data_IF_361790131182
#
_entry.id   IF_361790131182
#
_cell.length_a   1.000
_cell.length_b   1.000
_cell.length_c   1.000
_cell.angle_alpha   90.00
_cell.angle_beta   90.00
_cell.angle_gamma   90.00
#
_symmetry.space_group_name_H-M   'P 1'
#
loop_
_entity.id
_entity.type
_entity.pdbx_description
1 polymer ?
#
# COMPACT_ATOMS: atom_id res chain seq x y z
N UNK A 1 45.23 -28.59 -19.76
CA UNK A 1 43.90 -28.35 -18.52
C UNK A 1 43.93 -26.81 -18.77
N UNK A 2 42.74 -26.64 -19.25
CA UNK A 2 42.63 -25.37 -19.26
C UNK A 2 41.87 -24.50 -18.02
N UNK A 3 42.47 -23.19 -17.49
CA UNK A 3 42.16 -22.97 -16.56
C UNK A 3 40.47 -22.49 -16.64
N UNK A 4 39.55 -22.59 -15.37
CA UNK A 4 38.67 -22.72 -15.23
C UNK A 4 37.96 -21.00 -15.34
N UNK A 5 37.29 -20.60 -16.10
CA UNK A 5 37.53 -19.47 -16.46
C UNK A 5 36.71 -18.30 -15.08
N UNK A 6 38.03 -17.70 -14.30
CA UNK A 6 37.76 -16.67 -13.18
C UNK A 6 36.77 -16.42 -13.40
N UNK A 7 35.70 -16.32 -12.55
CA UNK A 7 34.25 -15.29 -12.55
C UNK A 7 34.59 -13.96 -12.09
N UNK A 8 34.27 -13.28 -12.88
CA UNK A 8 34.98 -12.32 -13.18
C UNK A 8 33.28 -11.43 -12.45
N UNK A 9 33.78 -10.81 -11.07
CA UNK A 9 32.87 -10.09 -10.41
C UNK A 9 32.38 -8.93 -10.87
N UNK A 10 30.80 -8.47 -10.98
CA UNK A 10 30.60 -7.52 -12.25
C UNK A 10 31.02 -6.07 -11.88
N UNK A 11 30.73 -5.27 -13.00
CA UNK A 11 31.67 -4.30 -13.01
C UNK A 11 31.13 -3.24 -11.78
N UNK A 12 29.83 -3.20 -10.77
CA UNK A 12 29.27 -2.60 -10.43
C UNK A 12 28.11 -3.78 -9.53
N UNK A 13 27.65 -3.19 -8.34
CA UNK A 13 26.93 -4.46 -7.92
C UNK A 13 25.40 -3.98 -7.87
N UNK A 14 24.60 -5.16 -7.96
CA UNK A 14 22.98 -4.78 -7.81
C UNK A 14 22.32 -3.60 -7.19
N UNK A 15 22.81 -2.97 -6.20
CA UNK A 15 22.22 -1.97 -5.38
C UNK A 15 22.08 -0.54 -5.68
N UNK A 16 20.80 -0.27 -5.50
CA UNK A 16 20.88 1.49 -5.83
C UNK A 16 19.93 2.26 -5.21
N UNK A 17 20.69 3.20 -5.25
CA UNK A 17 19.43 4.50 -4.37
C UNK A 17 19.20 5.25 -4.99
N UNK A 18 17.64 5.62 -5.00
CA UNK A 18 17.03 6.65 -5.24
C UNK A 18 16.93 8.13 -4.73
N UNK A 19 17.38 9.35 -5.94
CA UNK A 19 18.42 10.45 -5.48
C UNK A 19 17.10 11.47 -6.51
N UNK A 20 16.91 12.44 -5.79
CA UNK A 20 15.84 13.39 -6.93
C UNK A 20 16.81 14.54 -7.47
N UNK A 21 17.09 15.01 -8.02
CA UNK A 21 17.18 16.37 -9.10
C UNK A 21 16.39 17.28 -8.95
N UNK A 22 17.10 18.38 -9.75
CA UNK A 22 16.15 19.68 -10.10
C UNK A 22 15.02 19.27 -11.44
N UNK A 23 14.09 20.03 -10.83
CA UNK A 23 12.87 20.02 -12.68
C UNK A 23 13.70 20.11 -13.89
N UNK A 24 14.82 21.09 -13.29
CA UNK A 24 15.42 21.63 -14.83
C UNK A 24 16.07 20.99 -15.09
N UNK A 25 17.19 19.87 -14.37
CA UNK A 25 17.68 18.83 -14.92
C UNK A 25 16.91 17.28 -15.29
N UNK A 26 15.98 17.70 -15.43
CA UNK A 26 14.65 16.41 -15.68
C UNK A 26 15.18 15.27 -17.15
N UNK A 27 15.43 14.21 -16.92
CA UNK A 27 15.60 13.38 -18.18
C UNK A 27 14.55 12.24 -18.19
N UNK A 28 14.42 11.97 -19.63
CA UNK A 28 13.24 10.72 -19.93
C UNK A 28 13.65 9.33 -18.92
N UNK A 29 12.39 9.16 -18.60
CA UNK A 29 12.63 7.87 -17.71
C UNK A 29 13.46 6.60 -18.63
N UNK A 30 14.08 5.82 -18.22
CA UNK A 30 14.45 4.58 -19.07
C UNK A 30 13.24 3.75 -19.88
N UNK A 31 12.14 3.54 -18.91
CA UNK A 31 10.89 2.66 -19.38
C UNK A 31 10.35 3.12 -20.35
N UNK A 32 9.74 4.23 -19.76
CA UNK A 32 8.74 5.05 -20.50
C UNK A 32 8.71 6.38 -21.17
N UNK A 33 9.68 6.53 -21.02
CA UNK A 33 10.76 7.78 -22.00
C UNK A 33 9.77 9.13 -21.45
N UNK A 34 9.07 9.15 -20.75
CA UNK A 34 8.38 10.37 -20.05
C UNK A 34 9.51 11.08 -19.10
N UNK A 35 9.49 12.52 -19.18
CA UNK A 35 10.38 13.47 -18.41
C UNK A 35 10.06 13.10 -16.69
N UNK A 36 11.50 12.73 -15.67
CA UNK A 36 11.34 12.46 -14.66
C UNK A 36 13.06 13.39 -13.83
N UNK A 37 12.65 13.32 -12.48
CA UNK A 37 13.46 13.87 -11.68
C UNK A 37 14.11 12.61 -10.76
N UNK A 38 13.23 11.38 -10.37
CA UNK A 38 13.68 10.62 -9.87
C UNK A 38 14.82 9.72 -10.47
N UNK A 39 16.25 9.57 -9.81
CA UNK A 39 17.37 9.02 -10.51
C UNK A 39 17.87 7.45 -9.55
N UNK A 40 18.08 6.33 -9.87
CA UNK A 40 18.81 5.87 -9.18
C UNK A 40 20.03 5.35 -10.04
N UNK A 41 21.13 5.41 -8.80
CA UNK A 41 22.13 5.37 -8.76
C UNK A 41 23.03 3.90 -8.26
N UNK A 42 24.02 3.44 -8.42
CA UNK A 42 24.76 2.09 -8.10
C UNK A 42 25.43 3.12 -7.13
N UNK A 43 25.69 1.92 -6.15
CA UNK A 43 26.39 2.25 -4.43
C UNK A 43 27.84 2.64 -4.71
N UNK A 44 28.49 2.33 -5.68
CA UNK A 44 29.70 2.78 -5.92
C UNK A 44 29.67 3.83 -7.64
N UNK A 45 28.19 4.45 -7.74
CA UNK A 45 28.51 5.89 -8.56
C UNK A 45 28.61 5.46 -9.82
N UNK A 46 28.99 3.94 -10.34
CA UNK A 46 29.56 3.58 -11.63
C UNK A 46 28.07 3.75 -12.86
N UNK A 47 26.86 3.11 -12.05
CA UNK A 47 26.02 3.20 -13.04
C UNK A 47 24.86 4.12 -12.73
N UNK A 48 23.92 4.84 -13.20
CA UNK A 48 23.13 5.77 -13.07
C UNK A 48 22.01 5.96 -14.21
N UNK A 49 20.42 5.74 -13.97
CA UNK A 49 19.83 6.33 -15.21
C UNK A 49 18.49 7.05 -14.23
N UNK A 50 17.40 7.71 -15.34
CA UNK A 50 16.65 8.18 -14.93
C UNK A 50 15.12 7.40 -14.81
N UNK A 51 14.45 7.28 -13.74
CA UNK A 51 13.33 6.29 -13.78
C UNK A 51 11.98 7.01 -13.17
N UNK A 52 10.78 6.82 -13.21
CA UNK A 52 9.98 7.32 -12.69
C UNK A 52 9.00 6.75 -11.47
N UNK A 53 8.42 7.36 -10.88
CA UNK A 53 7.69 6.85 -9.47
C UNK A 53 6.87 5.40 -10.09
N UNK A 54 5.80 5.64 -10.93
CA UNK A 54 5.33 4.62 -11.73
C UNK A 54 5.95 3.27 -11.59
N UNK A 55 7.18 3.46 -12.46
CA UNK A 55 7.81 2.31 -12.82
C UNK A 55 8.73 1.73 -11.34
N UNK A 56 9.18 2.53 -10.34
CA UNK A 56 9.46 2.42 -9.03
C UNK A 56 8.48 1.23 -8.48
N UNK A 57 7.18 1.09 -9.07
CA UNK A 57 5.89 0.52 -7.91
C UNK A 57 6.54 -0.93 -8.98
N UNK A 58 7.24 -1.08 -9.98
CA UNK A 58 6.78 -2.11 -10.74
C UNK A 58 7.64 -3.45 -10.15
N UNK A 59 6.88 -4.56 -10.07
CA UNK A 59 7.61 -5.47 -9.46
C UNK A 59 8.72 -6.34 -10.72
N UNK A 60 8.31 -5.79 -11.95
CA UNK A 60 9.46 -6.90 -12.87
C UNK A 60 10.48 -5.76 -13.22
N UNK A 61 10.53 -4.76 -12.62
CA UNK A 61 11.69 -3.78 -12.72
C UNK A 61 12.49 -3.89 -11.46
N UNK A 62 12.05 -3.12 -10.29
CA UNK A 62 12.81 -2.33 -9.20
C UNK A 62 11.82 -3.48 -8.20
N UNK A 63 13.02 -3.80 -7.27
CA UNK A 63 12.43 -4.16 -5.67
C UNK A 63 12.69 -3.28 -4.73
N UNK A 64 11.79 -3.05 -4.14
CA UNK A 64 12.46 -2.02 -2.62
C UNK A 64 13.26 -2.58 -1.91
N UNK A 65 14.38 -1.96 -1.56
CA UNK A 65 14.83 -3.18 0.07
C UNK A 65 14.08 -2.38 1.22
N UNK A 66 13.45 -2.75 1.74
CA UNK A 66 13.12 -2.58 3.30
C UNK A 66 13.98 -2.59 4.50
N UNK A 67 13.45 -1.29 4.85
CA UNK A 67 14.18 -0.81 6.05
C UNK A 67 14.11 -1.49 6.96
N UNK A 68 14.58 -1.64 8.34
CA UNK A 68 14.14 -1.80 9.62
C UNK A 68 12.82 -1.23 10.13
N UNK A 69 12.25 0.31 9.96
CA UNK A 69 11.07 0.89 10.38
C UNK A 69 10.28 0.21 9.60
N UNK A 70 10.40 -0.28 8.63
CA UNK A 70 9.36 -0.68 7.49
C UNK A 70 8.28 -2.21 8.25
N UNK A 71 9.63 -2.66 8.70
CA UNK A 71 9.28 -4.01 9.18
C UNK A 71 8.52 -3.84 10.79
N UNK A 72 9.36 -2.85 11.53
CA UNK A 72 8.85 -2.44 12.92
C UNK A 72 7.07 -1.89 12.23
N UNK A 73 6.72 -0.66 11.56
CA UNK A 73 5.40 -0.87 11.30
C UNK A 73 4.68 -1.60 10.88
N UNK A 74 5.17 -2.77 10.08
CA UNK A 74 4.09 -3.75 9.31
C UNK A 74 3.96 -4.71 10.59
N UNK A 75 4.92 -4.95 11.68
CA UNK A 75 4.54 -5.76 12.99
C UNK A 75 3.70 -4.82 13.94
N UNK A 76 3.36 -3.77 14.19
CA UNK A 76 2.63 -2.54 14.38
C UNK A 76 1.28 -2.82 14.13
N UNK A 77 1.19 -2.41 12.66
CA UNK A 77 -0.12 -3.03 11.99
C UNK A 77 -0.65 -4.25 12.25
N UNK A 78 0.11 -5.03 12.54
CA UNK A 78 -0.39 -6.99 12.94
C UNK A 78 -0.55 -7.18 13.78
N UNK A 79 -0.41 -6.06 15.00
CA UNK A 79 -0.83 -6.56 16.76
C UNK A 79 -2.04 -5.66 16.68
N UNK A 80 -2.26 -4.38 15.97
CA UNK A 80 -3.05 -3.38 15.85
C UNK A 80 -4.28 -4.28 15.02
N UNK A 81 -4.52 -4.92 14.04
CA UNK A 81 -5.20 -5.94 13.59
C UNK A 81 -6.03 -6.60 14.39
N UNK A 82 -5.21 -7.29 15.08
CA UNK A 82 -5.50 -8.53 16.03
C UNK A 82 -6.20 -7.72 17.46
N UNK A 83 -5.91 -6.88 17.98
CA UNK A 83 -7.02 -6.02 19.03
C UNK A 83 -8.05 -5.70 18.41
N UNK A 84 -7.91 -4.76 17.25
CA UNK A 84 -9.32 -4.09 16.60
C UNK A 84 -10.42 -5.61 16.23
N UNK A 85 -9.47 -7.30 15.96
CA UNK A 85 -10.57 -8.17 15.66
C UNK A 85 -11.36 -8.38 16.99
N UNK A 86 -10.40 -8.91 18.09
CA UNK A 86 -10.97 -9.40 19.37
C UNK A 86 -11.62 -8.02 20.18
N UNK A 87 -11.55 -7.13 19.96
CA UNK A 87 -12.84 -5.77 20.19
C UNK A 87 -14.01 -5.84 19.43
N UNK A 88 -14.11 -6.05 17.84
CA UNK A 88 -14.75 -6.65 17.55
C UNK A 88 -15.98 -7.63 17.96
N UNK A 89 -15.21 -8.90 18.27
CA UNK A 89 -16.00 -9.66 18.87
C UNK A 89 -16.96 -9.10 20.43
N UNK A 90 -15.74 -8.65 21.06
CA UNK A 90 -16.28 -8.05 22.44
C UNK A 90 -17.55 -7.22 22.46
N UNK A 91 -17.56 -5.82 21.62
CA UNK A 91 -18.83 -5.22 21.21
C UNK A 91 -19.81 -5.66 20.38
N UNK A 92 -19.66 -7.04 19.70
CA UNK A 92 -20.51 -7.90 19.22
C UNK A 92 -21.14 -8.80 20.35
N UNK A 93 -20.60 -9.10 21.54
CA UNK A 93 -21.18 -10.16 22.28
C UNK A 93 -21.76 -9.31 23.78
N UNK A 94 -21.62 -7.66 23.56
CA UNK A 94 -21.71 -6.93 24.61
C UNK A 94 -22.99 -6.12 23.80
N UNK A 95 -23.54 -6.75 23.16
CA UNK A 95 -24.80 -5.47 21.59
C UNK A 95 -26.13 -6.57 22.72
N UNK A 96 -27.19 -5.11 23.01
CA UNK A 96 -27.99 -5.24 23.82
C UNK A 96 -28.74 -6.14 22.61
N UNK A 97 -29.90 -6.96 23.30
CA UNK A 97 -30.66 -7.86 22.38
C UNK A 97 -32.05 -6.92 21.88
N UNK A 98 -32.41 -5.57 22.51
CA UNK A 98 -33.45 -4.40 22.06
C UNK A 98 -32.57 -4.01 20.53
N UNK A 99 -31.34 -3.81 20.27
CA UNK A 99 -30.83 -3.71 18.57
C UNK A 99 -31.19 -4.09 17.79
N UNK A 100 -31.19 -5.51 18.08
CA UNK A 100 -31.31 -6.70 16.75
C UNK A 100 -33.09 -6.81 16.18
N UNK A 101 -34.15 -6.25 17.71
CA UNK A 101 -35.35 -5.88 17.24
C UNK A 101 -35.64 -4.86 16.37
N UNK A 102 -34.60 -3.81 16.95
CA UNK A 102 -35.05 -2.63 16.39
C UNK A 102 -34.45 -1.98 15.07
N UNK A 103 -33.61 -2.90 14.25
CA UNK A 103 -33.45 -3.31 13.36
C UNK A 103 -34.22 -3.90 12.59
N UNK A 104 -34.48 -5.21 13.31
CA UNK A 104 -36.15 -5.57 12.23
C UNK A 104 -37.46 -5.17 12.35
N UNK A 105 -37.67 -4.23 13.27
CA UNK A 105 -38.54 -3.11 12.63
C UNK A 105 -38.61 -1.77 12.37
N UNK A 106 -37.23 -1.17 11.83
CA UNK A 106 -37.08 -0.50 11.28
C UNK A 106 -36.65 -0.79 9.64
N UNK A 107 -36.61 -2.46 9.52
CA UNK A 107 -36.32 -2.85 7.84
C UNK A 107 -37.94 -3.31 7.54
N UNK A 108 -38.75 -3.10 8.22
CA UNK A 108 -40.57 -3.80 7.66
C UNK A 108 -40.45 -4.66 7.87
N UNK A 109 -40.34 -5.59 9.21
CA UNK A 109 -40.73 -6.85 9.54
C UNK A 109 -42.04 -7.00 10.29
N UNK A 110 -43.00 -6.09 9.71
CA UNK A 110 -44.53 -5.92 10.23
C UNK A 110 -45.49 -5.51 9.12
N UNK A 111 -45.74 -6.44 8.39
CA UNK A 111 -46.33 -6.47 7.64
C UNK A 111 -47.32 -7.94 7.86
N UNK A 112 -48.59 -8.02 8.25
CA UNK A 112 -49.80 -9.21 8.52
C UNK A 112 -50.55 -8.98 9.55
N UNK A 113 -51.28 -8.27 9.99
CA UNK A 113 -52.70 -8.53 9.56
C UNK A 113 -53.50 -9.42 10.64
N UNK A 114 -54.17 -8.59 11.45
CA UNK A 114 -55.11 -9.27 12.42
C UNK A 114 -56.53 -10.33 11.06
N UNK A 115 -56.58 -11.35 11.83
CA UNK A 115 -57.93 -12.19 11.67
C UNK A 115 -58.60 -12.48 13.20
N UNK A 116 -60.07 -12.06 13.27
CA UNK A 116 -61.01 -12.33 13.86
C UNK A 116 -61.13 -13.88 14.48
N UNK A 117 -61.56 -13.56 15.64
CA UNK A 117 -62.86 -15.00 15.98
C UNK A 117 -62.53 -15.14 17.67
N UNK A 118 -63.44 -14.33 18.77
CA UNK A 118 -65.22 -14.84 18.46
C UNK A 118 -65.91 -13.47 19.83
N UNK A 119 -66.75 -13.47 19.05
CA UNK A 119 -68.21 -12.78 19.46
C UNK A 119 -68.88 -13.35 20.49
N UNK A 120 -68.98 -12.24 21.76
CA UNK A 120 -70.42 -12.15 21.95
C UNK A 120 -70.47 -10.83 22.72
N UNK A 121 -71.35 -9.56 22.36
CA UNK A 121 -72.58 -9.48 22.49
C UNK A 121 -72.86 -8.76 24.85
N UNK A 122 -72.86 -7.81 24.76
CA UNK A 122 -74.12 -6.75 25.00
C UNK A 122 -73.35 -5.56 25.40
N UNK A 123 -74.59 -4.08 25.12
CA UNK A 123 -74.81 -3.07 25.12
C UNK A 123 -74.96 -2.42 26.74
N UNK A 124 -74.25 -1.01 26.38
CA UNK A 124 -74.81 -0.02 27.42
C UNK A 124 -74.49 0.15 28.85
N UNK A 125 -74.21 1.46 29.01
CA UNK A 125 -74.69 1.98 30.36
C UNK A 125 -72.99 2.98 31.14
N UNK A 126 -73.05 4.24 30.62
CA UNK A 126 -73.04 5.47 31.78
C UNK A 126 -72.05 5.03 32.82
N UNK A 127 -71.38 6.23 33.03
CA UNK A 127 -71.01 7.53 34.48
C UNK A 127 -70.05 6.51 35.03
N UNK A 128 -68.61 7.16 35.10
CA UNK A 128 -68.27 7.94 36.47
C UNK A 128 -67.10 7.46 37.13
N UNK A 129 -66.17 8.19 37.37
CA UNK A 129 -65.34 8.94 38.43
C UNK A 129 -64.13 7.83 38.58
N UNK A 130 -63.00 7.70 38.77
CA UNK A 130 -61.88 7.10 39.30
C UNK A 130 -60.35 7.52 39.40
N UNK A 131 -60.27 8.75 39.78
CA UNK A 131 -59.10 9.27 40.10
C UNK A 131 -58.13 8.27 40.79
N UNK A 132 -56.74 8.28 39.80
CA UNK A 132 -55.37 8.01 40.46
C UNK A 132 -54.03 8.73 40.00
N UNK A 133 -54.14 9.88 40.31
CA UNK A 133 -52.55 10.30 40.50
C UNK A 133 -51.58 9.27 40.04
N UNK A 134 -50.83 10.24 38.47
CA UNK A 134 -49.92 10.54 38.23
C UNK A 134 -49.28 11.13 39.61
N UNK A 135 -47.87 10.32 39.46
CA UNK A 135 -46.47 10.38 40.38
C UNK A 135 -45.41 10.49 39.06
N UNK A 136 -45.32 11.63 38.56
CA UNK A 136 -43.96 12.03 37.99
C UNK A 136 -42.74 11.81 39.39
N UNK A 137 -42.08 10.48 39.32
CA UNK A 137 -40.94 10.60 38.95
C UNK A 137 -39.82 10.96 37.91
N UNK A 138 -40.01 11.93 37.77
CA UNK A 138 -38.75 12.27 36.96
C UNK A 138 -37.53 12.59 37.98
N UNK A 139 -36.69 11.38 38.14
CA UNK A 139 -35.62 11.12 38.92
C UNK A 139 -34.06 10.92 37.71
N UNK A 140 -33.10 11.35 38.03
CA UNK A 140 -32.04 11.67 36.96
C UNK A 140 -31.64 11.17 36.09
N UNK A 141 -31.01 10.92 35.07
CA UNK A 141 -30.08 10.07 34.43
C UNK A 141 -29.03 10.51 34.75
N UNK A 142 -28.45 9.67 35.68
CA UNK A 142 -27.02 10.03 36.13
C UNK A 142 -26.27 9.41 34.79
N UNK A 143 -24.80 10.03 34.52
CA UNK A 143 -23.98 9.72 33.68
C UNK A 143 -23.29 8.29 33.66
N UNK A 144 -24.20 7.08 33.50
CA UNK A 144 -23.45 5.98 32.71
C UNK A 144 -23.83 5.49 31.06
N UNK A 145 -22.44 6.09 30.89
CA UNK A 145 -21.99 6.13 29.34
C UNK A 145 -22.20 3.67 29.39
N UNK A 146 -23.34 3.73 28.31
CA UNK A 146 -23.13 1.98 28.13
C UNK A 146 -21.96 1.23 28.11
N UNK A 147 -21.63 0.33 28.90
CA UNK A 147 -20.51 -0.52 28.45
C UNK A 147 -19.93 -0.48 27.01
N UNK A 148 -21.26 -1.10 26.00
CA UNK A 148 -21.23 -1.21 24.86
C UNK A 148 -20.88 0.19 23.89
N UNK A 149 -21.54 1.41 24.18
CA UNK A 149 -21.15 2.75 23.83
C UNK A 149 -19.63 2.92 23.67
N UNK A 150 -19.10 2.77 25.15
CA UNK A 150 -17.44 2.80 25.54
C UNK A 150 -16.41 1.93 24.88
N UNK A 151 -17.21 0.66 24.50
CA UNK A 151 -16.43 -0.30 23.48
C UNK A 151 -16.48 0.03 22.09
N UNK A 152 -17.88 0.77 21.54
CA UNK A 152 -17.69 0.70 20.21
C UNK A 152 -17.03 2.15 19.99
N UNK A 153 -16.53 3.21 20.84
CA UNK A 153 -15.97 4.41 20.83
C UNK A 153 -14.61 3.70 20.74
N UNK A 154 -13.98 2.82 21.96
CA UNK A 154 -12.58 2.05 21.18
C UNK A 154 -12.69 1.39 20.21
N UNK A 155 -13.78 0.62 19.28
CA UNK A 155 -12.71 0.00 18.07
C UNK A 155 -13.31 0.83 17.16
N UNK A 156 -13.98 2.33 17.53
CA UNK A 156 -13.58 3.39 16.00
C UNK A 156 -12.41 4.08 15.95
N UNK A 157 -11.78 4.19 17.13
CA UNK A 157 -10.40 4.79 17.66
C UNK A 157 -9.79 3.84 17.11
N UNK A 158 -9.41 2.63 17.31
CA UNK A 158 -8.50 1.55 16.99
C UNK A 158 -8.31 1.52 15.57
N UNK A 159 -9.76 1.67 14.71
CA UNK A 159 -9.42 1.28 13.71
C UNK A 159 -9.63 2.59 12.87
N UNK A 160 -9.57 3.70 13.21
CA UNK A 160 -8.95 4.81 12.61
C UNK A 160 -7.68 4.82 12.82
N UNK A 161 -6.73 4.76 14.24
CA UNK A 161 -5.57 4.04 13.98
C UNK A 161 -4.79 3.13 13.21
N UNK A 162 -5.76 1.92 13.13
CA UNK A 162 -5.44 0.91 11.74
C UNK A 162 -5.35 1.53 10.38
N UNK A 163 -6.41 2.44 10.09
CA UNK A 163 -6.79 3.33 8.58
C UNK A 163 -5.36 3.87 8.23
N UNK A 164 -5.18 4.68 9.57
CA UNK A 164 -4.08 5.85 9.22
C UNK A 164 -2.09 4.94 9.26
N UNK A 165 -2.29 3.73 10.27
CA UNK A 165 -0.91 3.30 9.85
C UNK A 165 -1.15 2.87 8.61
N UNK A 166 -1.99 1.98 8.04
CA UNK A 166 -2.37 1.48 6.47
C UNK A 166 -1.72 2.26 5.60
N UNK A 167 -2.33 3.30 5.71
CA UNK A 167 -2.39 4.36 4.85
C UNK A 167 -0.30 4.75 4.48
N UNK A 168 0.03 4.88 6.17
CA UNK A 168 1.37 5.11 6.21
C UNK A 168 2.56 4.30 5.61
N UNK A 169 1.93 2.36 5.79
CA UNK A 169 3.24 2.08 5.02
C UNK A 169 2.30 1.47 3.79
N UNK A 170 1.68 2.22 3.07
CA UNK A 170 1.64 2.24 1.63
C UNK A 170 2.16 3.27 1.24
N UNK A 171 1.94 4.39 1.42
CA UNK A 171 2.96 5.61 0.98
C UNK A 171 4.42 5.57 1.20
N UNK A 172 4.80 4.17 2.10
CA UNK A 172 6.14 3.89 2.63
C UNK A 172 7.04 4.29 1.47
N UNK A 173 8.21 5.31 1.65
CA UNK A 173 8.93 5.94 0.43
C UNK A 173 9.79 5.30 0.72
N UNK A 174 10.42 3.99 -0.24
CA UNK A 174 11.81 3.62 -0.30
C UNK A 174 13.57 4.41 -0.93
N UNK A 175 14.16 4.31 -0.02
CA UNK A 175 15.68 5.11 -0.58
C UNK A 175 16.20 3.62 -1.03
N UNK A 176 16.77 2.38 -1.11
CA UNK A 176 16.81 1.49 -1.77
C UNK A 176 16.26 1.14 -2.45
N UNK A 177 17.01 0.36 -3.50
CA UNK A 177 16.30 -0.56 -4.65
C UNK A 177 17.27 -1.56 -5.11
N UNK A 178 16.81 -2.86 -5.13
CA UNK A 178 17.49 -3.93 -6.25
C UNK A 178 16.58 -4.01 -7.34
N UNK A 179 17.50 -3.96 -8.62
CA UNK A 179 16.83 -4.06 -10.29
C UNK A 179 16.58 -5.71 -10.41
N UNK A 180 15.37 -5.80 -10.26
CA UNK A 180 15.15 -7.32 -11.21
C UNK A 180 16.43 -7.94 -12.07
N UNK A 181 16.33 -9.06 -12.13
CA UNK A 181 17.75 -9.62 -12.66
C UNK A 181 17.42 -9.58 -14.09
N UNK A 182 16.97 -9.65 -14.95
CA UNK A 182 16.97 -9.38 -16.12
C UNK A 182 17.43 -7.82 -16.49
N UNK A 183 16.71 -6.92 -15.97
CA UNK A 183 17.45 -5.24 -15.77
C UNK A 183 18.36 -4.96 -15.73
N UNK A 184 18.62 -5.78 -14.46
CA UNK A 184 20.47 -5.99 -13.86
C UNK A 184 21.44 -6.01 -14.97
N UNK A 185 20.85 -7.38 -15.59
CA UNK A 185 21.92 -8.09 -16.72
C UNK A 185 21.87 -6.88 -17.61
N UNK A 186 20.57 -6.44 -18.79
CA UNK A 186 20.80 -5.54 -19.47
C UNK A 186 21.95 -4.28 -18.86
N UNK A 187 21.80 -3.40 -17.77
CA UNK A 187 22.46 -2.58 -17.63
C UNK A 187 24.29 -3.02 -17.34
N UNK A 188 24.43 -4.21 -16.97
CA UNK A 188 25.74 -4.84 -17.57
C UNK A 188 26.51 -4.79 -18.97
N UNK A 189 25.69 -5.79 -19.58
CA UNK A 189 26.06 -5.40 -21.05
C UNK A 189 25.91 -4.14 -21.67
N UNK A 190 25.12 -3.44 -21.28
CA UNK A 190 25.05 -1.51 -21.73
C UNK A 190 26.40 -1.17 -21.41
N UNK A 191 26.84 -1.39 -20.17
CA UNK A 191 28.08 -1.02 -19.74
C UNK A 191 29.34 -1.34 -20.68
N UNK A 192 29.40 -2.71 -20.72
CA UNK A 192 30.34 -3.30 -21.42
C UNK A 192 30.54 -3.12 -22.90
N UNK A 193 29.28 -2.56 -23.42
CA UNK A 193 28.96 -2.14 -24.80
C UNK A 193 29.49 -0.87 -25.22
N UNK A 194 29.54 -0.16 -24.01
CA UNK A 194 29.83 1.21 -23.92
C UNK A 194 31.37 1.36 -23.64
N UNK A 195 32.14 0.61 -22.77
CA UNK A 195 33.36 0.11 -22.88
C UNK A 195 33.81 -0.44 -24.14
N UNK A 196 33.41 -1.08 -24.54
CA UNK A 196 33.73 -1.52 -25.90
C UNK A 196 33.94 -0.54 -27.15
N UNK A 197 32.70 0.34 -27.13
CA UNK A 197 32.15 0.82 -28.02
C UNK A 197 33.58 2.42 -27.82
N UNK A 198 33.90 2.50 -26.73
CA UNK A 198 34.79 3.74 -26.58
C UNK A 198 36.27 3.20 -26.78
N UNK A 199 36.73 1.91 -26.38
CA UNK A 199 37.97 1.34 -26.74
C UNK A 199 38.03 1.33 -28.56
N UNK A 200 37.15 0.57 -29.23
CA UNK A 200 36.62 1.16 -30.57
C UNK A 200 36.81 2.44 -31.45
N UNK A 201 36.62 3.32 -30.47
CA UNK A 201 36.39 4.63 -30.91
C UNK A 201 37.63 5.47 -30.84
N UNK A 202 38.30 4.94 -29.94
CA UNK A 202 39.84 5.05 -29.68
C UNK A 202 41.01 4.51 -30.91
N UNK A 203 40.63 3.31 -31.31
CA UNK A 203 41.65 2.95 -32.32
C UNK A 203 41.40 3.31 -33.59
N UNK A 204 39.91 3.62 -33.54
CA UNK A 204 39.62 4.07 -35.46
C UNK A 204 40.51 5.22 -35.46
N UNK A 205 41.07 6.16 -34.75
CA UNK A 205 41.11 7.38 -34.52
C UNK A 205 42.76 7.38 -34.72
N UNK A 206 43.43 6.01 -34.29
CA UNK A 206 45.02 5.69 -34.45
C UNK A 206 45.43 5.83 -35.78
N UNK A 207 46.33 6.35 -36.18
CA UNK A 207 47.28 6.12 -37.53
C UNK A 207 47.32 4.62 -38.03
N UNK A 208 46.93 4.38 -39.06
CA UNK A 208 47.16 3.00 -39.59
C UNK A 208 46.08 1.91 -39.22
N UNK A 209 44.83 1.97 -38.34
CA UNK A 209 43.69 1.14 -38.26
C UNK A 209 43.08 0.68 -39.38
N UNK A 210 43.00 1.98 -40.19
CA UNK A 210 42.05 1.77 -41.81
C UNK A 210 43.44 0.89 -42.52
N UNK A 211 42.92 -0.06 -43.07
CA UNK A 211 44.22 -0.91 -44.14
C UNK A 211 44.07 0.56 -45.55
N UNK A 212 45.46 0.50 -45.77
CA UNK A 212 45.99 1.27 -46.88
C UNK A 212 44.95 0.73 -48.30
N UNK A 213 44.61 1.49 -49.26
CA UNK A 213 44.30 0.99 -50.49
C UNK A 213 44.79 0.45 -51.04
N UNK A 214 44.76 -0.89 -51.77
CA UNK A 214 45.86 -1.65 -52.59
C UNK A 214 46.52 -0.56 -53.52
N UNK A 215 47.47 -0.84 -54.01
CA UNK A 215 48.31 -0.10 -55.10
C UNK A 215 48.26 -1.00 -56.37
N UNK A 216 47.14 -0.69 -57.59
CA UNK A 216 47.23 -1.31 -58.74
C UNK A 216 48.75 -1.36 -59.20
N UNK A 217 49.77 -1.52 -59.01
CA UNK A 217 51.16 -1.79 -59.96
C UNK A 217 50.90 -2.78 -60.59
N UNK A 218 50.47 -3.08 -61.73
CA UNK A 218 50.69 -3.67 -63.13
C UNK A 218 52.12 -3.52 -63.23
N UNK A 219 52.75 -4.40 -62.98
CA UNK A 219 54.56 -4.61 -63.36
C UNK A 219 54.35 -6.02 -64.58
#
# INVERSE_FOLDING_TARGET
>A
MSNPPKQQLPPFPNKYTLRLVSPTDSKPCLICYKPTTSVLISENQVDFFYTCNAHLLDTQFTDPVHPQAYYDLAKEIEVLKQSVEKLKVEVDSEKPYFWGLNQYWKNGGGSGSTESKSESTSKNGNDDDGNKEKSTNKTPASKDVSKYELLKSKLKEQSNSLQEKETQLQQFKFKNYTLHQTIYRNRLMAFQKRKYNKERSEKIQQKGFFPSAPTHDIS
#
